data_IF_032181572285
#
_entry.id   IF_032181572285
#
_cell.length_a   1.000
_cell.length_b   1.000
_cell.length_c   1.000
_cell.angle_alpha   90.00
_cell.angle_beta   90.00
_cell.angle_gamma   90.00
#
_symmetry.space_group_name_H-M   'P 1'
#
loop_
_entity.id
_entity.type
_entity.pdbx_description
1 polymer ?
#
# COMPACT_ATOMS: atom_id res chain seq x y z
N UNK A 1 -19.82 24.37 75.40
CA UNK A 1 -20.56 24.29 74.12
C UNK A 1 -19.27 24.07 72.69
N UNK A 2 -18.78 23.35 72.48
CA UNK A 2 -17.75 22.81 72.12
C UNK A 2 -18.08 22.66 70.39
N UNK A 3 -17.51 23.75 69.78
CA UNK A 3 -17.36 23.34 68.50
C UNK A 3 -16.96 21.95 67.83
N UNK A 4 -17.39 21.10 67.48
CA UNK A 4 -16.88 19.85 66.67
C UNK A 4 -16.44 20.45 65.37
N UNK A 5 -15.15 20.36 65.11
CA UNK A 5 -14.78 20.45 64.08
C UNK A 5 -15.23 19.29 63.29
N UNK A 6 -15.76 19.13 62.09
CA UNK A 6 -15.83 17.98 61.21
C UNK A 6 -15.14 18.17 60.18
N UNK A 7 -14.20 16.71 60.21
CA UNK A 7 -12.82 16.37 59.57
C UNK A 7 -13.35 16.28 58.37
N UNK A 8 -12.80 17.07 57.53
CA UNK A 8 -13.07 17.39 55.94
C UNK A 8 -12.64 15.45 55.06
N UNK A 9 -13.91 15.02 55.02
CA UNK A 9 -12.97 13.94 54.33
C UNK A 9 -12.24 13.63 53.55
N UNK A 10 -11.25 13.04 53.67
CA UNK A 10 -9.73 12.52 52.61
C UNK A 10 -10.34 11.78 51.61
N UNK A 11 -10.50 12.70 50.51
CA UNK A 11 -10.33 13.07 49.05
C UNK A 11 -9.61 11.81 49.02
N UNK A 12 -9.60 10.56 48.60
CA UNK A 12 -9.57 9.24 48.07
C UNK A 12 -8.66 9.50 46.81
N UNK A 13 -7.50 9.95 46.55
CA UNK A 13 -7.83 10.45 45.37
C UNK A 13 -7.50 8.76 44.25
N UNK A 14 -8.24 9.08 43.16
CA UNK A 14 -8.71 7.92 42.59
C UNK A 14 -6.84 6.83 41.67
N UNK A 15 -6.48 5.95 42.55
CA UNK A 15 -5.24 5.36 41.92
C UNK A 15 -4.97 4.98 41.03
N UNK A 16 -6.04 4.82 39.94
CA UNK A 16 -6.22 4.80 38.10
C UNK A 16 -5.63 5.89 37.35
N UNK A 17 -5.35 7.06 37.89
CA UNK A 17 -5.25 8.12 37.22
C UNK A 17 -3.43 8.42 37.22
N UNK A 18 -2.70 7.55 37.61
CA UNK A 18 -1.22 7.60 37.47
C UNK A 18 -1.05 6.18 36.39
N UNK A 19 -1.82 5.59 36.25
CA UNK A 19 -1.73 4.30 34.96
C UNK A 19 -1.24 5.05 33.74
N UNK A 20 -0.32 4.63 33.28
CA UNK A 20 0.37 4.97 32.31
C UNK A 20 -0.68 3.71 31.28
N UNK A 21 -1.96 4.43 30.64
CA UNK A 21 -2.91 3.66 29.87
C UNK A 21 -2.71 3.47 28.30
N UNK A 22 -1.40 4.36 27.53
CA UNK A 22 -1.12 4.35 26.41
C UNK A 22 -0.06 3.15 26.38
N UNK A 23 0.88 2.73 27.39
CA UNK A 23 1.32 1.95 27.21
C UNK A 23 0.98 0.55 27.72
N UNK A 24 -0.25 0.65 28.67
CA UNK A 24 -0.97 -0.66 28.77
C UNK A 24 -1.82 -1.06 27.68
N UNK A 25 -2.35 -0.29 27.08
CA UNK A 25 -3.02 -0.53 25.56
C UNK A 25 -2.11 -1.35 24.33
N UNK A 26 -1.16 -0.74 24.28
CA UNK A 26 -0.12 -0.59 22.67
C UNK A 26 0.64 -2.10 23.24
N UNK A 27 0.68 -2.15 24.44
CA UNK A 27 1.37 -2.94 24.98
C UNK A 27 0.78 -4.58 25.07
N UNK A 28 -0.42 -4.73 25.23
CA UNK A 28 -1.87 -5.28 25.19
C UNK A 28 -2.25 -5.61 23.67
N UNK A 29 -2.09 -4.36 22.60
CA UNK A 29 -2.23 -4.90 21.46
C UNK A 29 -1.06 -5.90 20.73
N UNK A 30 0.26 -5.41 21.21
CA UNK A 30 1.08 -5.78 20.81
C UNK A 30 1.28 -7.10 21.41
N UNK A 31 0.96 -8.06 22.16
CA UNK A 31 1.10 -9.25 23.53
C UNK A 31 -0.20 -9.84 22.03
N UNK A 32 -1.60 -9.10 22.10
CA UNK A 32 -2.49 -10.18 21.10
C UNK A 32 -1.95 -10.21 19.91
N UNK A 33 -1.86 -9.11 19.36
CA UNK A 33 -1.19 -9.21 18.09
C UNK A 33 -0.27 -10.42 18.14
N UNK A 34 0.55 -10.47 18.90
CA UNK A 34 2.21 -11.58 18.68
C UNK A 34 1.18 -12.94 18.83
N UNK A 35 0.26 -13.28 19.65
CA UNK A 35 -0.32 -14.68 20.18
C UNK A 35 -1.40 -14.92 18.25
N UNK A 36 -1.56 -13.79 17.88
CA UNK A 36 -2.20 -14.08 16.40
C UNK A 36 -2.07 -13.45 15.41
N UNK A 37 -0.59 -13.62 15.72
CA UNK A 37 0.76 -13.25 14.23
C UNK A 37 -0.22 -14.06 13.09
N UNK A 38 -0.08 -12.87 11.99
CA UNK A 38 -0.18 -13.53 10.38
C UNK A 38 0.81 -13.28 10.02
N UNK A 39 1.11 -13.96 8.50
CA UNK A 39 2.38 -13.61 7.85
C UNK A 39 2.12 -12.12 6.88
N UNK A 40 3.11 -11.18 6.88
CA UNK A 40 2.54 -9.84 6.15
C UNK A 40 2.54 -9.99 5.30
N UNK A 41 2.73 -11.14 4.05
CA UNK A 41 2.85 -11.40 2.74
C UNK A 41 2.04 -12.85 2.43
N UNK A 42 0.90 -12.71 1.62
CA UNK A 42 -0.08 -13.77 1.51
C UNK A 42 -0.14 -14.16 0.18
N UNK A 43 -0.78 -15.45 -0.39
CA UNK A 43 -0.96 -15.20 -1.86
C UNK A 43 -2.61 -14.91 -1.90
N UNK A 44 -2.63 -14.19 -2.92
CA UNK A 44 -3.69 -13.54 -2.77
C UNK A 44 -5.52 -14.09 -3.87
N UNK A 45 -5.00 -15.15 -3.99
CA UNK A 45 -5.69 -16.10 -4.75
C UNK A 45 -6.27 -16.86 -3.37
N UNK A 46 -5.23 -17.98 -2.83
CA UNK A 46 -5.92 -19.13 -1.51
C UNK A 46 -5.80 -17.82 -0.55
N UNK A 47 -5.63 -17.04 -0.35
CA UNK A 47 -5.12 -15.89 0.85
C UNK A 47 -4.11 -16.98 1.78
N UNK A 48 -3.53 -18.16 1.36
CA UNK A 48 -2.40 -18.36 2.74
C UNK A 48 -1.47 -17.86 2.72
N UNK A 49 -0.81 -18.20 3.51
CA UNK A 49 0.53 -17.82 3.82
C UNK A 49 1.64 -18.20 2.63
N UNK A 50 2.76 -17.64 1.80
CA UNK A 50 3.68 -17.96 1.02
C UNK A 50 4.72 -18.64 1.52
N UNK A 51 5.87 -19.49 1.08
CA UNK A 51 7.01 -20.27 1.75
C UNK A 51 7.98 -19.30 1.03
N UNK A 52 7.95 -19.20 -0.49
CA UNK A 52 9.13 -18.34 -1.51
C UNK A 52 9.47 -16.91 -0.63
N UNK A 53 8.49 -16.02 -0.27
CA UNK A 53 9.05 -14.84 -0.19
C UNK A 53 8.84 -14.38 1.18
N UNK A 54 9.36 -13.53 1.34
CA UNK A 54 8.86 -13.20 2.91
C UNK A 54 9.51 -11.42 2.70
N UNK A 55 8.71 -10.14 3.92
CA UNK A 55 9.63 -9.06 3.68
C UNK A 55 10.61 -8.93 4.68
N UNK A 56 11.70 -8.45 4.65
CA UNK A 56 13.13 -8.05 4.87
C UNK A 56 12.41 -6.35 5.39
N UNK A 57 13.23 -6.13 6.97
CA UNK A 57 13.42 -4.42 7.07
C UNK A 57 14.72 -4.37 7.41
N UNK A 58 15.27 -2.81 6.70
CA UNK A 58 16.83 -2.74 7.42
C UNK A 58 16.50 -1.80 8.64
N UNK A 59 17.62 -1.86 9.20
CA UNK A 59 17.56 -1.13 10.24
C UNK A 59 17.26 0.17 10.70
N UNK A 60 17.37 0.85 9.76
CA UNK A 60 16.57 2.35 9.99
C UNK A 60 15.19 1.93 10.10
N UNK A 61 14.85 0.98 8.81
CA UNK A 61 13.24 0.69 9.34
C UNK A 61 12.65 0.38 10.17
N UNK A 62 13.60 -0.57 11.04
CA UNK A 62 13.40 -1.21 12.49
C UNK A 62 13.61 -0.12 13.53
N UNK A 63 14.44 0.53 13.75
CA UNK A 63 14.49 1.71 14.75
C UNK A 63 13.17 2.61 14.61
N UNK A 64 12.65 2.38 13.11
CA UNK A 64 11.64 3.48 13.68
C UNK A 64 10.42 3.04 13.13
N UNK A 65 9.74 1.89 13.33
CA UNK A 65 8.71 0.84 13.09
C UNK A 65 7.27 1.39 13.53
N UNK A 66 7.33 1.66 14.47
CA UNK A 66 6.02 2.49 15.08
C UNK A 66 5.54 3.22 13.83
N UNK A 67 6.76 4.01 13.35
CA UNK A 67 6.13 5.41 12.63
C UNK A 67 6.26 4.64 11.14
N UNK A 68 6.86 3.79 10.67
CA UNK A 68 6.88 3.09 9.18
C UNK A 68 5.86 1.95 9.00
N UNK A 69 5.50 1.27 9.96
CA UNK A 69 4.24 0.45 9.62
C UNK A 69 2.96 1.06 9.85
N UNK A 70 2.39 2.07 10.32
CA UNK A 70 1.28 3.16 10.11
C UNK A 70 1.49 3.64 8.77
N UNK A 71 2.52 4.10 8.14
CA UNK A 71 2.23 4.49 7.02
C UNK A 71 2.33 3.98 5.79
N UNK A 72 2.83 2.67 5.85
CA UNK A 72 2.68 1.32 5.34
C UNK A 72 1.45 1.13 5.01
N UNK A 73 0.59 0.73 6.03
CA UNK A 73 -1.02 0.78 6.29
C UNK A 73 -1.71 1.50 5.99
N UNK A 74 -1.42 2.60 6.17
CA UNK A 74 -2.26 3.97 5.66
C UNK A 74 -1.96 3.44 4.07
N UNK A 75 -1.04 3.57 3.57
CA UNK A 75 -0.82 3.80 1.72
C UNK A 75 -1.78 2.46 1.09
N UNK A 76 -1.91 1.69 1.91
CA UNK A 76 -2.77 -0.13 1.43
C UNK A 76 -4.30 0.60 2.18
N UNK A 77 -4.49 1.55 2.38
CA UNK A 77 -6.23 1.57 2.58
C UNK A 77 -6.73 2.44 1.57
N UNK A 78 -8.22 2.22 1.18
CA UNK A 78 -8.72 1.97 -0.12
C UNK A 78 -9.61 3.57 0.33
N UNK A 79 -9.69 4.47 -0.91
CA UNK A 79 -10.50 5.31 -0.70
C UNK A 79 -11.58 5.50 0.68
N UNK A 80 -12.55 4.69 0.70
CA UNK A 80 -13.52 4.94 1.46
C UNK A 80 -12.81 4.48 2.92
N UNK A 81 -11.76 3.75 3.55
CA UNK A 81 -11.31 3.93 4.32
C UNK A 81 -10.21 4.87 4.80
N UNK A 82 -9.65 5.11 4.06
CA UNK A 82 -9.10 6.65 4.38
C UNK A 82 -10.11 7.69 5.37
N UNK A 83 -11.59 7.68 4.58
CA UNK A 83 -12.36 8.47 5.26
C UNK A 83 -13.07 8.38 6.29
N UNK A 84 -13.11 6.56 6.37
CA UNK A 84 -13.62 6.38 7.77
C UNK A 84 -12.62 6.29 8.95
N UNK A 85 -11.56 6.23 8.96
CA UNK A 85 -10.13 6.64 9.79
C UNK A 85 -10.05 8.44 9.85
N UNK A 86 -10.29 9.28 9.39
CA UNK A 86 -10.81 10.59 9.59
C UNK A 86 -11.95 10.43 10.27
N UNK A 87 -13.05 10.29 10.09
CA UNK A 87 -14.17 9.98 10.49
C UNK A 87 -14.20 9.19 12.52
N UNK A 88 -13.47 8.17 12.33
CA UNK A 88 -13.23 7.63 13.39
C UNK A 88 -12.27 8.25 14.25
N UNK A 89 -11.16 9.19 13.80
CA UNK A 89 -10.40 9.63 14.74
C UNK A 89 -11.05 11.41 15.01
N UNK A 90 -11.59 11.95 14.60
CA UNK A 90 -12.65 12.81 14.91
C UNK A 90 -13.43 12.43 15.88
N UNK A 91 -14.06 11.45 15.99
CA UNK A 91 -15.22 11.03 16.44
C UNK A 91 -14.51 10.48 18.03
N UNK A 92 -13.11 9.60 18.12
CA UNK A 92 -12.11 9.68 19.35
C UNK A 92 -11.77 10.68 19.64
N UNK A 93 -11.63 11.88 18.78
CA UNK A 93 -11.40 13.45 19.70
C UNK A 93 -12.19 13.84 20.56
N UNK A 94 -13.73 14.14 19.61
CA UNK A 94 -14.16 14.66 20.62
C UNK A 94 -14.82 13.81 21.81
N UNK A 95 -14.90 12.73 21.59
CA UNK A 95 -15.27 12.08 22.61
C UNK A 95 -14.47 11.74 24.17
N UNK A 96 -12.80 11.78 23.58
CA UNK A 96 -12.01 11.96 24.68
C UNK A 96 -11.54 13.43 25.30
N UNK A 97 -12.28 14.23 24.26
CA UNK A 97 -12.67 16.10 25.08
C UNK A 97 -13.80 15.99 25.90
N UNK A 98 -14.94 15.36 25.25
CA UNK A 98 -16.30 15.58 25.99
C UNK A 98 -16.40 14.52 27.39
N UNK A 99 -15.31 13.70 27.52
CA UNK A 99 -14.60 12.49 28.60
C UNK A 99 -14.31 13.65 29.72
N UNK A 100 -13.02 14.72 29.11
CA UNK A 100 -12.10 15.47 29.76
C UNK A 100 -13.22 16.55 30.26
N UNK A 101 -14.12 17.29 29.62
CA UNK A 101 -14.99 17.96 30.03
C UNK A 101 -15.88 17.49 31.01
N UNK A 102 -15.67 16.80 30.88
CA UNK A 102 -17.24 15.82 32.00
C UNK A 102 -16.45 15.10 33.25
N UNK A 103 -15.32 15.11 33.28
CA UNK A 103 -14.65 14.64 34.56
C UNK A 103 -13.80 16.02 35.20
N UNK A 104 -13.56 17.06 34.46
CA UNK A 104 -13.74 18.23 35.05
C UNK A 104 -14.50 19.17 35.95
N UNK A 105 -15.59 18.56 35.56
CA UNK A 105 -17.06 19.60 36.32
C UNK A 105 -17.34 18.67 37.33
N UNK A 106 -17.21 17.21 37.61
CA UNK A 106 -17.08 16.20 38.22
C UNK A 106 -15.90 16.78 39.99
N UNK A 107 -14.83 17.05 39.04
CA UNK A 107 -14.09 17.88 39.84
C UNK A 107 -14.29 19.28 40.46
N UNK A 108 -15.61 19.76 40.33
CA UNK A 108 -15.85 21.21 40.10
C UNK A 108 -15.24 22.32 39.87
N UNK A 109 -14.33 21.92 38.95
CA UNK A 109 -13.29 22.93 38.02
C UNK A 109 -14.52 23.68 37.54
N UNK A 110 -14.41 25.11 37.68
CA UNK A 110 -15.84 25.64 36.70
C UNK A 110 -15.44 25.75 35.24
N UNK A 111 -16.84 25.87 34.77
CA UNK A 111 -16.45 25.90 33.14
C UNK A 111 -15.80 26.96 32.47
N UNK A 112 -14.45 26.96 31.47
CA UNK A 112 -14.79 28.32 30.63
C UNK A 112 -15.35 29.35 30.35
N UNK A 113 -14.94 30.57 30.29
CA UNK A 113 -16.08 31.11 29.42
C UNK A 113 -16.69 30.58 28.37
N UNK A 114 -17.73 31.08 27.59
CA UNK A 114 -18.42 30.48 26.36
C UNK A 114 -17.41 30.64 25.08
N UNK A 115 -16.55 31.83 25.19
CA UNK A 115 -15.45 32.16 23.82
C UNK A 115 -14.60 31.64 24.27
N UNK A 116 -13.98 31.67 25.16
CA UNK A 116 -12.64 30.66 25.44
C UNK A 116 -12.54 29.34 25.39
N UNK A 117 -14.10 28.43 25.69
CA UNK A 117 -14.12 26.93 25.12
C UNK A 117 -14.29 26.92 23.45
N UNK A 118 -15.09 27.60 22.97
CA UNK A 118 -14.92 27.38 21.28
C UNK A 118 -13.92 27.80 20.66
N UNK A 119 -13.00 28.99 20.90
CA UNK A 119 -11.75 28.88 20.59
C UNK A 119 -10.57 27.90 20.90
N UNK A 120 -10.99 27.17 21.99
CA UNK A 120 -9.92 26.04 22.81
C UNK A 120 -10.15 24.51 21.91
N UNK A 121 -11.66 24.52 21.61
CA UNK A 121 -12.28 23.56 20.66
C UNK A 121 -11.79 23.58 18.93
N UNK A 122 -11.78 24.79 18.72
CA UNK A 122 -11.67 25.23 17.10
C UNK A 122 -10.24 25.18 17.24
N UNK A 123 -9.11 25.27 17.81
CA UNK A 123 -7.72 25.34 18.14
C UNK A 123 -7.52 24.18 18.20
N UNK A 124 -7.90 23.48 18.82
CA UNK A 124 -7.53 21.68 19.16
C UNK A 124 -7.72 20.65 17.67
N UNK A 125 -9.05 21.10 16.86
CA UNK A 125 -9.35 20.75 15.34
C UNK A 125 -8.57 20.73 14.40
N UNK A 126 -8.32 22.00 14.45
CA UNK A 126 -7.81 22.64 13.59
C UNK A 126 -6.16 22.20 13.57
N UNK A 127 -5.36 22.13 15.27
CA UNK A 127 -4.15 21.07 15.01
C UNK A 127 -4.13 19.84 15.20
N UNK A 128 -5.12 19.33 15.54
CA UNK A 128 -5.27 17.98 14.89
C UNK A 128 -5.56 17.57 13.27
N UNK A 129 -6.04 18.76 12.43
CA UNK A 129 -6.33 18.56 11.06
C UNK A 129 -5.16 18.87 10.42
N UNK A 130 -4.49 19.68 11.18
CA UNK A 130 -2.62 20.26 10.56
C UNK A 130 -1.84 19.24 10.82
N UNK A 131 -1.96 18.31 11.99
CA UNK A 131 -1.14 17.31 12.03
C UNK A 131 -1.31 15.83 11.35
N UNK A 132 -2.67 15.71 10.72
CA UNK A 132 -3.03 14.78 10.00
C UNK A 132 -3.04 14.71 8.44
N UNK A 133 -2.93 16.13 7.98
CA UNK A 133 -2.23 16.55 6.74
C UNK A 133 -0.81 16.27 6.97
N UNK A 134 0.03 16.53 8.45
CA UNK A 134 1.22 16.32 7.73
C UNK A 134 1.51 14.94 7.81
N UNK A 135 1.07 14.00 8.40
CA UNK A 135 1.19 12.70 8.49
C UNK A 135 1.13 12.28 6.90
N UNK A 136 -0.16 12.63 6.09
CA UNK A 136 -0.30 12.18 5.04
C UNK A 136 0.60 12.72 3.85
N UNK A 137 0.92 14.11 4.06
CA UNK A 137 1.71 14.44 2.98
C UNK A 137 3.20 13.84 3.44
N UNK A 138 3.83 13.49 4.68
CA UNK A 138 5.42 12.70 4.78
C UNK A 138 4.94 11.36 3.96
N UNK A 139 3.83 10.72 4.22
CA UNK A 139 3.64 9.82 4.24
C UNK A 139 3.85 8.95 2.25
N UNK A 140 2.81 10.48 1.83
CA UNK A 140 2.86 10.44 0.30
C UNK A 140 4.67 11.30 -0.09
N UNK A 141 5.19 11.64 0.39
CA UNK A 141 6.04 12.47 -0.84
C UNK A 141 7.69 12.10 0.38
N UNK A 142 7.39 11.87 1.64
CA UNK A 142 8.72 12.01 2.29
C UNK A 142 9.77 10.69 2.20
N UNK A 143 10.86 10.61 2.38
CA UNK A 143 11.93 9.51 1.95
C UNK A 143 11.41 8.82 3.48
N UNK A 144 11.45 7.39 3.16
CA UNK A 144 11.23 6.42 4.20
C UNK A 144 11.96 5.36 3.42
N UNK A 145 12.74 4.01 4.58
CA UNK A 145 12.73 3.06 4.10
C UNK A 145 11.45 1.99 3.30
N UNK A 146 12.03 0.80 2.78
CA UNK A 146 10.73 0.36 2.46
C UNK A 146 10.93 -1.15 2.89
N UNK A 147 10.36 -1.79 3.64
CA UNK A 147 10.06 -3.31 3.33
C UNK A 147 10.11 -3.77 2.29
N UNK A 148 11.15 -4.76 1.94
CA UNK A 148 11.51 -5.31 0.49
C UNK A 148 11.19 -6.64 0.28
N UNK A 149 10.59 -7.21 -0.06
CA UNK A 149 10.50 -8.54 -0.61
C UNK A 149 11.61 -9.19 -0.78
N UNK A 150 11.87 -10.25 0.15
CA UNK A 150 12.76 -10.90 -0.28
C UNK A 150 12.46 -12.71 -0.64
N UNK A 151 12.86 -12.91 -1.55
CA UNK A 151 12.73 -14.57 -2.40
C UNK A 151 13.58 -15.43 -2.13
N UNK A 152 13.01 -16.53 -1.53
CA UNK A 152 14.33 -17.68 -1.39
C UNK A 152 14.62 -18.72 -2.43
N UNK A 153 14.55 -18.28 -3.57
CA UNK A 153 14.54 -19.12 -4.43
C UNK A 153 15.15 -18.43 -5.87
N UNK A 154 16.24 -18.89 -5.91
CA UNK A 154 16.91 -17.80 -7.52
C UNK A 154 16.44 -17.75 -8.19
N UNK A 155 15.24 -18.49 -8.76
CA UNK A 155 14.07 -18.98 -10.25
C UNK A 155 13.20 -17.96 -9.71
N UNK A 156 12.81 -17.80 -8.75
CA UNK A 156 12.00 -16.36 -8.73
C UNK A 156 12.14 -15.39 -8.82
N UNK A 157 11.62 -14.56 -9.20
CA UNK A 157 11.56 -13.18 -9.74
C UNK A 157 10.19 -12.46 -9.20
N UNK A 158 10.41 -11.23 -8.96
CA UNK A 158 9.26 -10.47 -9.17
C UNK A 158 8.91 -9.19 -9.49
N UNK A 159 7.72 -9.10 -10.33
CA UNK A 159 7.38 -8.16 -11.52
C UNK A 159 6.71 -7.46 -11.21
N UNK A 160 6.85 -6.20 -11.52
CA UNK A 160 5.25 -4.93 -11.58
C UNK A 160 5.03 -5.03 -12.97
N UNK A 161 3.67 -4.93 -13.73
CA UNK A 161 3.01 -4.57 -14.64
C UNK A 161 2.94 -3.51 -15.26
N UNK A 162 3.10 -2.75 -13.99
CA UNK A 162 2.12 -1.15 -14.20
C UNK A 162 2.91 0.01 -13.07
N UNK A 163 3.53 0.56 -13.70
CA UNK A 163 4.12 1.84 -13.08
C UNK A 163 4.32 3.06 -14.20
N UNK A 164 4.24 4.33 -13.58
CA UNK A 164 4.49 5.58 -13.92
C UNK A 164 5.36 6.27 -13.98
N UNK A 165 5.99 6.91 -14.90
CA UNK A 165 7.11 8.40 -14.52
C UNK A 165 6.65 9.32 -14.81
N UNK A 166 7.45 10.60 -14.66
CA UNK A 166 6.58 12.10 -14.97
C UNK A 166 6.27 12.71 -16.46
N UNK A 167 6.20 11.46 -16.93
CA UNK A 167 5.67 11.63 -18.38
C UNK A 167 4.54 11.24 -18.27
N UNK A 168 4.22 10.43 -17.84
CA UNK A 168 2.69 10.55 -18.15
C UNK A 168 1.81 11.64 -17.81
N UNK A 169 0.99 11.90 -17.81
CA UNK A 169 -0.09 13.44 -17.46
C UNK A 169 -0.39 13.36 -16.03
N UNK A 170 -0.49 12.04 -15.39
CA UNK A 170 -0.46 12.12 -13.89
C UNK A 170 0.45 11.28 -13.07
N UNK A 171 1.26 11.38 -13.80
CA UNK A 171 2.72 11.39 -13.32
C UNK A 171 3.23 12.41 -12.09
N UNK A 172 3.94 12.02 -10.93
CA UNK A 172 4.16 13.19 -9.79
C UNK A 172 5.75 13.88 -10.58
N UNK A 173 5.64 14.83 -10.69
CA UNK A 173 6.65 15.67 -10.80
C UNK A 173 8.17 15.48 -10.68
N UNK A 174 8.88 15.34 -11.55
CA UNK A 174 10.67 14.74 -11.37
C UNK A 174 10.25 13.43 -11.19
N UNK A 175 9.28 12.86 -11.34
CA UNK A 175 9.37 11.97 -10.66
C UNK A 175 10.12 10.59 -12.30
N UNK A 176 11.60 10.17 -12.17
CA UNK A 176 12.24 9.78 -13.36
C UNK A 176 12.01 8.57 -13.40
N UNK A 177 12.50 7.63 -14.64
CA UNK A 177 12.63 6.40 -14.73
C UNK A 177 13.65 5.85 -13.21
N UNK A 178 14.87 6.63 -12.93
CA UNK A 178 15.87 6.36 -11.90
C UNK A 178 15.20 6.34 -10.75
N UNK A 179 14.29 6.79 -10.48
CA UNK A 179 13.35 7.04 -9.31
C UNK A 179 12.17 6.00 -8.93
N UNK A 180 11.69 5.25 -10.44
CA UNK A 180 10.53 4.31 -10.09
C UNK A 180 11.58 3.10 -9.95
N UNK A 181 13.01 2.87 -11.09
CA UNK A 181 13.56 1.88 -10.23
C UNK A 181 14.33 1.42 -8.87
N UNK A 182 14.76 3.17 -8.56
CA UNK A 182 14.96 2.73 -7.16
C UNK A 182 14.07 2.50 -5.71
N UNK A 183 12.87 2.85 -6.09
CA UNK A 183 11.56 2.55 -5.59
C UNK A 183 10.91 1.40 -5.49
N UNK A 184 11.36 0.63 -7.13
CA UNK A 184 11.13 -0.86 -7.10
C UNK A 184 11.87 -2.28 -6.51
N UNK A 185 13.36 -1.22 -6.52
CA UNK A 185 14.50 -2.32 -6.06
C UNK A 185 14.25 -2.17 -4.65
N UNK A 186 14.04 -0.99 -3.82
CA UNK A 186 13.69 -1.50 -2.24
C UNK A 186 12.31 -1.78 -2.12
N UNK A 187 11.58 -2.30 -3.07
CA UNK A 187 9.89 -3.05 -2.63
C UNK A 187 10.51 -4.55 -3.03
N UNK A 188 11.71 -4.56 -3.16
CA UNK A 188 12.08 -6.33 -3.75
C UNK A 188 11.43 -6.10 -5.02
N UNK A 189 11.40 -5.73 -6.16
CA UNK A 189 10.90 -5.65 -7.30
C UNK A 189 12.51 -6.23 -7.91
N UNK A 190 12.77 -7.04 -9.11
CA UNK A 190 13.57 -7.34 -10.11
C UNK A 190 13.43 -7.18 -11.52
N UNK A 191 11.84 -6.82 -11.85
CA UNK A 191 11.56 -5.66 -13.20
C UNK A 191 10.47 -5.16 -13.01
N UNK A 192 10.19 -3.96 -13.61
CA UNK A 192 9.08 -3.41 -13.90
C UNK A 192 8.63 -2.91 -15.34
N UNK A 193 7.54 -2.88 -15.42
CA UNK A 193 7.25 -2.25 -16.70
C UNK A 193 6.63 -0.56 -17.01
N UNK A 194 6.98 0.29 -17.69
CA UNK A 194 7.10 1.54 -17.37
C UNK A 194 5.86 1.59 -18.46
N UNK A 195 4.41 2.04 -18.00
CA UNK A 195 3.60 2.01 -18.86
C UNK A 195 2.93 3.53 -18.95
N UNK A 196 3.80 4.40 -19.35
CA UNK A 196 2.78 5.53 -19.43
C UNK A 196 1.99 6.39 -19.94
N UNK A 197 1.19 7.11 -19.66
CA UNK A 197 -0.10 7.18 -20.93
C UNK A 197 0.49 8.32 -21.79
N UNK A 198 0.12 7.59 -23.29
CA UNK A 198 0.45 7.85 -24.66
C UNK A 198 1.85 8.59 -25.21
N UNK A 199 2.99 8.21 -24.26
CA UNK A 199 4.23 8.36 -24.20
C UNK A 199 4.73 7.10 -24.03
N UNK A 200 6.72 6.97 -24.66
CA UNK A 200 7.09 5.96 -24.32
C UNK A 200 8.51 6.84 -23.37
N UNK A 201 8.47 8.31 -23.85
CA UNK A 201 9.69 8.94 -22.84
C UNK A 201 10.24 8.18 -21.64
N UNK A 202 9.35 7.74 -20.72
CA UNK A 202 10.12 7.27 -19.30
C UNK A 202 10.55 5.90 -19.75
N UNK A 203 10.23 4.76 -20.37
CA UNK A 203 10.68 3.82 -20.84
C UNK A 203 12.18 4.36 -21.93
N UNK A 204 12.42 5.33 -22.78
CA UNK A 204 13.24 5.70 -23.65
C UNK A 204 14.65 6.37 -22.43
N UNK A 205 13.91 6.94 -21.58
CA UNK A 205 15.14 7.56 -20.58
C UNK A 205 15.89 6.14 -19.65
N UNK A 206 14.81 4.98 -19.36
CA UNK A 206 15.18 3.78 -18.83
C UNK A 206 16.06 3.10 -19.37
N UNK A 207 15.72 2.62 -20.84
CA UNK A 207 16.56 2.10 -21.56
C UNK A 207 17.80 1.95 -21.71
N UNK A 208 18.27 3.29 -21.79
CA UNK A 208 20.38 3.51 -21.54
C UNK A 208 20.88 3.76 -20.30
N UNK A 209 19.96 2.99 -19.38
CA UNK A 209 20.42 3.03 -18.04
C UNK A 209 20.61 1.33 -17.52
N UNK A 210 19.48 0.33 -18.46
CA UNK A 210 19.41 -0.95 -17.94
C UNK A 210 20.35 -1.44 -17.63
N UNK A 211 20.89 -2.47 -16.31
CA UNK A 211 22.33 -2.92 -16.51
C UNK A 211 22.62 -4.11 -17.41
N UNK A 212 23.65 -4.51 -17.68
CA UNK A 212 23.48 -5.74 -18.95
C UNK A 212 22.99 -7.22 -18.54
N UNK A 213 22.47 -7.65 -17.08
CA UNK A 213 22.11 -8.55 -16.94
C UNK A 213 20.85 -8.23 -16.11
N UNK A 214 20.20 -9.02 -16.14
CA UNK A 214 18.68 -8.15 -15.44
C UNK A 214 18.69 -8.90 -13.46
N UNK A 215 20.09 -9.69 -13.37
CA UNK A 215 20.99 -9.99 -11.91
C UNK A 215 21.24 -8.93 -11.10
N UNK A 216 21.59 -7.87 -11.75
CA UNK A 216 22.62 -6.70 -11.28
C UNK A 216 21.58 -5.79 -10.41
N UNK A 217 20.59 -5.10 -11.21
CA UNK A 217 19.44 -4.27 -10.41
C UNK A 217 18.06 -4.64 -11.09
N UNK A 218 17.21 -3.88 -10.42
CA UNK A 218 16.00 -4.18 -11.35
C UNK A 218 15.89 -3.30 -12.35
N UNK A 219 15.23 -4.65 -13.39
CA UNK A 219 15.21 -3.91 -14.88
C UNK A 219 14.10 -2.98 -15.06
N UNK A 220 13.91 -2.45 -15.92
CA UNK A 220 12.66 -1.36 -16.69
C UNK A 220 12.69 -2.05 -17.67
N UNK A 221 11.07 -2.21 -18.14
CA UNK A 221 10.75 -2.92 -19.20
C UNK A 221 9.84 -2.22 -20.17
N UNK A 222 9.46 -2.00 -21.00
CA UNK A 222 8.43 -1.14 -22.07
C UNK A 222 6.94 -1.92 -22.09
N UNK A 223 6.26 -0.99 -21.47
CA UNK A 223 4.60 -1.25 -21.67
C UNK A 223 4.16 0.13 -22.29
N UNK A 224 2.52 0.29 -22.52
CA UNK A 224 2.42 1.51 -22.59
C UNK A 224 0.67 1.02 -22.08
N UNK A 225 0.07 2.26 -21.70
CA UNK A 225 -1.07 2.11 -21.15
C UNK A 225 -2.05 2.82 -22.17
N UNK A 226 -2.80 2.41 -22.62
CA UNK A 226 -4.10 2.79 -23.72
C UNK A 226 -5.23 2.13 -23.69
N UNK A 227 -6.16 2.45 -24.55
CA UNK A 227 -7.61 2.19 -24.38
C UNK A 227 -7.47 1.17 -25.07
N UNK A 228 -8.07 0.16 -25.09
CA UNK A 228 -8.96 -1.05 -25.66
C UNK A 228 -10.06 -1.76 -25.80
N UNK A 229 -10.89 -1.35 -26.83
CA UNK A 229 -12.34 -1.61 -26.77
C UNK A 229 -12.87 -0.68 -25.49
N UNK A 230 -12.63 0.52 -25.38
CA UNK A 230 -13.27 1.00 -24.07
C UNK A 230 -12.30 1.23 -22.72
N UNK A 231 -11.99 -0.18 -22.22
CA UNK A 231 -11.12 -0.32 -21.53
C UNK A 231 -9.53 0.23 -21.32
N UNK A 232 -8.73 0.56 -20.20
CA UNK A 232 -7.67 0.77 -19.61
C UNK A 232 -6.79 -0.72 -19.72
N UNK A 233 -5.76 -0.58 -20.41
CA UNK A 233 -5.06 -1.93 -20.60
C UNK A 233 -3.45 -1.45 -20.31
N UNK A 234 -2.63 -2.26 -20.16
CA UNK A 234 -1.42 -2.31 -20.40
C UNK A 234 -0.87 -3.15 -21.04
N UNK A 235 -0.30 -2.41 -22.27
CA UNK A 235 0.27 -3.35 -23.51
C UNK A 235 1.95 -3.64 -23.62
N UNK A 236 2.57 -4.66 -23.09
CA UNK A 236 3.26 -5.05 -22.52
C UNK A 236 4.53 -4.88 -24.23
N UNK A 237 6.06 -4.72 -24.03
CA UNK A 237 6.37 -4.75 -24.70
C UNK A 237 6.13 -3.24 -26.23
N UNK A 238 4.84 -2.92 -25.87
CA UNK A 238 4.56 -1.79 -26.97
C UNK A 238 5.60 -0.76 -27.65
N UNK A 239 6.80 -0.38 -26.91
CA UNK A 239 7.54 0.66 -27.88
C UNK A 239 8.79 -0.04 -28.52
N UNK A 240 8.30 -1.68 -27.76
CA UNK A 240 10.14 -2.20 -28.87
C UNK A 240 9.33 -3.07 -29.77
N UNK A 241 8.52 -3.91 -29.50
CA UNK A 241 7.84 -5.07 -30.69
C UNK A 241 6.57 -4.81 -31.37
N UNK A 242 5.91 -3.98 -30.70
CA UNK A 242 4.98 -3.56 -31.50
C UNK A 242 4.44 -2.36 -32.10
N UNK A 243 5.13 -1.23 -33.09
CA UNK A 243 4.67 -0.36 -33.60
C UNK A 243 3.99 -0.30 -34.32
N UNK A 244 2.48 0.57 -34.12
CA UNK A 244 1.67 0.51 -35.12
C UNK A 244 0.35 -0.42 -34.32
N UNK A 245 0.41 -0.50 -33.20
CA UNK A 245 -0.49 -1.27 -32.79
C UNK A 245 -1.60 -0.12 -32.38
N UNK A 246 -1.29 0.77 -31.82
CA UNK A 246 -1.67 2.53 -31.23
C UNK A 246 -2.19 3.09 -32.19
N UNK A 247 -3.50 4.00 -31.78
CA UNK A 247 -3.05 5.25 -32.54
C UNK A 247 -1.81 6.31 -32.84
N UNK A 248 -1.80 7.42 -33.63
CA UNK A 248 -0.90 8.14 -33.40
C UNK A 248 -0.40 9.06 -31.60
N UNK A 249 -1.69 9.55 -31.91
CA UNK A 249 -1.63 9.93 -29.97
C UNK A 249 -1.36 8.87 -29.09
N UNK A 250 -1.04 7.66 -29.25
CA UNK A 250 -0.94 6.38 -28.97
C UNK A 250 -1.73 6.70 -27.33
N UNK A 251 -3.50 6.95 -27.91
CA UNK A 251 -4.24 6.77 -26.64
C UNK A 251 -5.04 5.66 -26.70
N UNK A 252 -5.41 5.15 -27.98
CA UNK A 252 -6.12 3.85 -28.08
C UNK A 252 -5.34 3.22 -29.14
N UNK A 253 -5.99 1.50 -28.10
CA UNK A 253 -5.41 0.78 -29.42
C UNK A 253 -6.21 0.30 -30.79
N UNK A 254 -5.50 0.36 -32.01
CA UNK A 254 -6.17 0.07 -33.10
C UNK A 254 -6.81 -1.26 -33.42
N UNK A 255 -7.32 -2.03 -33.04
CA UNK A 255 -8.42 -3.51 -33.04
C UNK A 255 -7.92 -3.91 -34.21
N UNK A 256 -7.69 -3.89 -35.34
CA UNK A 256 -7.33 -4.25 -36.55
C UNK A 256 -5.56 -4.71 -36.50
N UNK A 257 -4.95 -3.41 -35.95
CA UNK A 257 -3.57 -4.12 -35.75
C UNK A 257 -3.52 -5.12 -34.90
N UNK A 258 -4.05 -4.79 -33.73
CA UNK A 258 -3.94 -5.70 -32.50
C UNK A 258 -4.42 -7.38 -33.00
N UNK A 259 -5.48 -7.42 -33.96
CA UNK A 259 -5.67 -8.91 -34.58
C UNK A 259 -4.99 -9.22 -35.50
N UNK A 260 -4.26 -8.26 -36.41
CA UNK A 260 -3.36 -8.87 -37.26
C UNK A 260 -2.06 -8.86 -36.61
N UNK A 261 -1.62 -8.08 -35.54
CA UNK A 261 -0.50 -8.44 -34.85
C UNK A 261 -0.46 -10.31 -34.28
N UNK A 262 -1.80 -10.26 -33.72
CA UNK A 262 -1.83 -11.73 -33.03
C UNK A 262 -2.14 -12.94 -34.06
N UNK A 263 -2.36 -12.33 -35.60
CA UNK A 263 -1.76 -13.76 -35.99
C UNK A 263 -0.52 -14.08 -36.72
N UNK A 264 0.67 -13.25 -35.76
CA UNK A 264 1.89 -13.59 -35.67
C UNK A 264 2.15 -14.76 -34.34
N UNK A 265 2.57 -15.93 -34.83
CA UNK A 265 2.35 -16.95 -33.97
C UNK A 265 3.82 -16.35 -32.58
N UNK A 266 3.58 -16.53 -31.68
CA UNK A 266 4.90 -15.81 -30.73
C UNK A 266 5.04 -14.25 -30.47
N UNK A 267 4.20 -13.88 -31.47
CA UNK A 267 4.40 -12.33 -31.28
C UNK A 267 3.07 -11.99 -31.05
N UNK A 268 1.87 -12.56 -30.32
CA UNK A 268 1.12 -11.66 -29.64
C UNK A 268 0.88 -11.14 -28.80
N UNK A 269 0.61 -9.67 -29.12
CA UNK A 269 0.67 -8.53 -27.70
C UNK A 269 -0.22 -9.14 -26.73
N UNK A 270 0.27 -9.06 -25.87
CA UNK A 270 0.41 -8.80 -24.23
C UNK A 270 -0.42 -7.84 -23.62
N UNK A 271 -1.68 -8.08 -23.41
CA UNK A 271 -3.22 -6.86 -22.94
C UNK A 271 -3.00 -7.43 -21.78
N UNK A 272 -2.51 -6.68 -21.03
CA UNK A 272 -3.52 -6.22 -18.88
C UNK A 272 -4.15 -5.83 -18.70
N UNK A 273 -5.20 -6.33 -18.57
CA UNK A 273 -6.79 -5.32 -17.89
C UNK A 273 -5.90 -4.64 -16.87
N UNK A 274 -6.18 -3.25 -16.57
CA UNK A 274 -6.06 -2.67 -15.31
C UNK A 274 -7.25 -2.38 -14.81
N UNK A 275 -7.26 -1.67 -13.62
CA UNK A 275 -8.21 -1.18 -12.56
C UNK A 275 -8.30 0.16 -12.31
N UNK A 276 -9.10 0.90 -12.18
CA UNK A 276 -10.56 0.33 -12.11
C UNK A 276 -11.36 0.47 -13.31
N UNK A 277 -11.92 -0.77 -13.70
CA UNK A 277 -12.54 -1.14 -15.15
C UNK A 277 -14.00 -1.35 -15.50
N UNK A 278 -14.65 -1.82 -16.68
CA UNK A 278 -15.86 -2.98 -16.41
C UNK A 278 -15.05 -4.02 -16.95
N UNK A 279 -15.79 -5.42 -16.11
CA UNK A 279 -15.77 -6.66 -16.21
C UNK A 279 -16.79 -7.24 -17.48
N UNK A 280 -17.36 -6.43 -18.03
CA UNK A 280 -18.03 -6.62 -18.95
C UNK A 280 -17.73 -6.72 -20.52
N UNK A 281 -16.73 -5.31 -20.40
CA UNK A 281 -16.10 -5.32 -21.78
C UNK A 281 -14.79 -5.95 -21.87
N UNK A 282 -14.61 -6.91 -20.76
CA UNK A 282 -12.96 -7.24 -21.12
C UNK A 282 -13.56 -9.01 -22.27
N UNK A 283 -12.76 -8.60 -23.61
CA UNK A 283 -12.67 -9.50 -24.44
C UNK A 283 -10.93 -10.08 -24.18
N UNK A 284 -11.44 -11.27 -23.78
CA UNK A 284 -10.28 -12.33 -23.30
C UNK A 284 -9.54 -12.82 -24.70
N UNK A 285 -8.50 -13.10 -24.73
CA UNK A 285 -8.00 -13.97 -25.96
C UNK A 285 -8.34 -15.15 -25.53
N UNK A 286 -8.93 -15.70 -27.24
CA UNK A 286 -9.30 -17.00 -26.90
C UNK A 286 -8.07 -18.57 -27.67
N UNK A 287 -6.51 -18.39 -27.65
CA UNK A 287 -6.14 -18.85 -27.61
C UNK A 287 -4.57 -18.37 -28.17
N UNK A 288 -3.41 -18.89 -28.88
CA UNK A 288 -2.52 -18.29 -29.59
C UNK A 288 -3.59 -17.80 -31.06
N UNK A 289 -2.78 -17.00 -32.20
CA UNK A 289 -3.30 -16.68 -32.97
C UNK A 289 -4.37 -15.57 -32.64
N UNK A 290 -4.93 -15.15 -31.60
CA UNK A 290 -6.27 -14.49 -31.22
C UNK A 290 -6.22 -13.51 -30.31
N UNK A 291 -6.16 -11.79 -30.93
CA UNK A 291 -6.77 -11.04 -30.14
C UNK A 291 -7.28 -10.75 -28.69
N UNK A 292 -6.68 -10.05 -27.52
CA UNK A 292 -7.51 -9.58 -26.46
C UNK A 292 -6.54 -9.79 -25.29
N UNK A 293 -7.21 -9.75 -24.20
CA UNK A 293 -6.96 -9.86 -22.69
C UNK A 293 -6.20 -10.86 -22.51
N UNK A 294 -5.23 -11.23 -22.08
CA UNK A 294 -4.02 -12.29 -21.74
C UNK A 294 -3.80 -12.10 -19.99
N UNK A 295 -3.90 -11.18 -19.63
CA UNK A 295 -3.98 -11.03 -17.97
C UNK A 295 -4.25 -9.83 -17.63
N UNK A 296 -4.86 -9.88 -16.22
CA UNK A 296 -5.62 -9.03 -15.49
C UNK A 296 -5.13 -8.56 -14.04
N UNK A 297 -5.33 -7.31 -13.63
CA UNK A 297 -4.66 -7.48 -12.82
C UNK A 297 -5.78 -7.24 -11.11
N UNK A 298 -4.97 -8.52 -10.34
CA UNK A 298 -6.06 -8.58 -9.25
C UNK A 298 -5.74 -7.80 -8.02
N UNK A 299 -4.13 -7.31 -8.59
CA UNK A 299 -3.96 -6.33 -7.23
C UNK A 299 -3.60 -4.82 -8.36
N UNK A 300 -4.09 -3.67 -8.13
CA UNK A 300 -4.11 -2.86 -8.58
C UNK A 300 -3.52 -1.62 -7.49
N UNK A 301 -2.73 -0.95 -7.15
CA UNK A 301 -2.01 -0.23 -6.64
C UNK A 301 -2.86 1.36 -6.38
N UNK A 302 -3.50 2.06 -7.14
CA UNK A 302 -4.26 3.24 -7.32
C UNK A 302 -5.48 2.91 -5.91
N UNK A 303 -5.51 4.02 -5.07
CA UNK A 303 -6.81 3.76 -4.62
C UNK A 303 -7.94 3.24 -5.05
N UNK A 304 -7.90 3.81 -6.15
CA UNK A 304 -9.62 3.12 -6.42
C UNK A 304 -9.35 1.62 -7.17
N UNK A 305 -8.05 1.58 -7.94
CA UNK A 305 -8.24 0.18 -8.47
C UNK A 305 -7.82 -1.28 -7.35
N UNK A 306 -7.13 -0.61 -5.97
CA UNK A 306 -7.19 -1.58 -4.84
C UNK A 306 -8.83 -1.56 -4.51
N UNK A 307 -9.68 -0.61 -4.14
CA UNK A 307 -11.10 -0.65 -3.89
C UNK A 307 -11.88 -1.44 -5.06
N UNK A 308 -11.60 -1.19 -6.30
CA UNK A 308 -12.34 -2.36 -6.90
C UNK A 308 -11.96 -4.04 -6.88
N UNK A 309 -10.45 -3.43 -6.73
CA UNK A 309 -9.57 -5.77 -6.93
C UNK A 309 -10.25 -6.14 -5.61
N UNK A 310 -10.00 -5.31 -5.21
CA UNK A 310 -10.56 -5.94 -3.29
C UNK A 310 -12.24 -6.27 -3.27
N UNK A 311 -12.88 -5.50 -3.87
CA UNK A 311 -14.22 -5.59 -3.92
C UNK A 311 -15.01 -6.63 -4.63
N UNK A 312 -13.95 -6.83 -5.75
CA UNK A 312 -14.49 -7.48 -6.54
C UNK A 312 -13.71 -9.09 -6.75
N UNK A 313 -12.25 -9.10 -6.11
CA UNK A 313 -11.43 -10.50 -5.58
C UNK A 313 -12.19 -11.95 -6.52
N UNK A 314 -13.00 -11.69 -5.88
CA UNK A 314 -14.15 -13.29 -6.47
C UNK A 314 -14.23 -13.46 -7.87
N UNK A 315 -14.65 -12.22 -8.59
CA UNK A 315 -14.84 -12.35 -9.18
C UNK A 315 -13.88 -12.07 -10.56
N UNK A 316 -12.62 -11.15 -10.32
CA UNK A 316 -11.43 -11.28 -11.09
C UNK A 316 -10.63 -12.75 -10.93
N UNK A 317 -10.57 -13.53 -9.96
CA UNK A 317 -10.14 -15.37 -9.60
C UNK A 317 -11.30 -15.75 -10.63
N UNK A 318 -12.51 -15.97 -10.43
CA UNK A 318 -13.48 -16.64 -11.75
C UNK A 318 -13.37 -16.44 -12.83
N UNK A 319 -13.30 -15.40 -13.49
CA UNK A 319 -12.74 -15.03 -14.49
C UNK A 319 -11.64 -14.86 -15.54
N UNK A 320 -10.29 -15.27 -14.09
CA UNK A 320 -9.25 -15.82 -14.64
C UNK A 320 -9.27 -16.92 -14.49
N UNK A 321 -9.97 -18.01 -13.64
CA UNK A 321 -9.72 -19.10 -14.12
C UNK A 321 -10.78 -19.83 -14.83
N UNK A 322 -12.04 -19.08 -15.57
CA UNK A 322 -12.56 -19.56 -16.62
C UNK A 322 -12.18 -19.51 -18.46
N UNK A 323 -11.32 -18.11 -17.80
CA UNK A 323 -10.87 -17.56 -19.23
C UNK A 323 -9.39 -18.02 -19.63
N UNK A 324 -8.99 -18.84 -18.49
CA UNK A 324 -7.52 -19.08 -18.51
C UNK A 324 -6.84 -17.82 -18.64
N UNK A 325 -7.08 -16.76 -18.21
CA UNK A 325 -6.16 -15.41 -18.00
C UNK A 325 -5.12 -15.03 -16.90
N UNK A 326 -4.08 -14.93 -16.91
CA UNK A 326 -2.99 -15.24 -16.14
C UNK A 326 -3.70 -13.66 -15.39
N UNK A 327 -3.26 -14.09 -13.79
CA UNK A 327 -3.72 -12.81 -12.77
C UNK A 327 -2.19 -12.01 -12.52
N UNK A 328 -2.03 -10.53 -12.27
CA UNK A 328 -0.52 -9.96 -12.19
C UNK A 328 -0.95 -9.08 -11.05
N UNK A 329 0.15 -8.40 -10.83
CA UNK A 329 -0.40 -7.10 -9.44
C UNK A 329 0.60 -6.07 -10.34
N UNK A 330 -0.32 -5.05 -10.28
CA UNK A 330 0.20 -3.56 -10.83
C UNK A 330 0.73 -2.95 -9.69
N UNK A 331 1.62 -2.10 -8.99
CA UNK A 331 1.68 -1.14 -8.02
C UNK A 331 0.90 0.22 -8.74
N UNK A 332 0.60 0.28 -10.23
CA UNK A 332 0.02 1.43 -10.71
C UNK A 332 0.52 2.53 -10.18
N UNK A 333 2.31 3.11 -9.37
CA UNK A 333 3.01 3.91 -8.69
C UNK A 333 3.02 5.42 -10.54
N UNK A 334 3.18 6.19 -9.45
CA UNK A 334 2.96 7.50 -9.98
C UNK A 334 3.94 8.71 -9.06
N UNK A 335 4.71 7.82 -8.32
CA UNK A 335 5.67 8.60 -7.62
C UNK A 335 5.45 9.01 -5.72
N UNK A 336 4.02 8.41 -5.58
CA UNK A 336 3.34 8.76 -4.03
C UNK A 336 3.50 7.22 -3.55
N UNK A 337 3.74 7.89 -2.11
CA UNK A 337 4.13 6.95 -1.07
C UNK A 337 5.11 5.96 -1.48
N UNK A 338 5.64 4.76 0.08
CA UNK A 338 6.53 4.46 -0.36
C UNK A 338 6.39 2.78 0.09
N UNK A 339 5.45 2.20 -0.30
CA UNK A 339 4.76 0.66 0.09
C UNK A 339 3.94 -0.01 -0.58
N UNK A 340 4.64 -1.16 -1.59
CA UNK A 340 4.18 -1.78 -2.87
C UNK A 340 2.93 -2.57 -1.93
N UNK A 341 1.75 -2.80 -2.72
CA UNK A 341 0.89 -3.52 -2.60
C UNK A 341 0.45 -4.68 -2.43
N UNK A 342 1.48 -5.32 -3.63
CA UNK A 342 1.35 -6.94 -4.03
C UNK A 342 2.30 -6.99 -5.15
N UNK A 343 2.87 -8.26 -5.55
CA UNK A 343 3.89 -8.80 -6.33
C UNK A 343 3.67 -9.79 -7.17
N UNK A 344 3.94 -9.58 -8.40
CA UNK A 344 3.62 -10.84 -9.79
C UNK A 344 4.76 -11.78 -9.71
N UNK A 345 4.64 -12.95 -9.12
CA UNK A 345 5.90 -13.86 -8.63
C UNK A 345 6.12 -14.70 -10.09
N UNK A 346 7.15 -14.22 -10.73
CA UNK A 346 7.23 -15.72 -11.82
C UNK A 346 8.29 -16.49 -11.76
N UNK A 347 7.92 -18.12 -12.42
CA UNK A 347 9.41 -19.12 -12.08
C UNK A 347 9.99 -18.80 -13.46
N UNK A 348 11.06 -18.75 -13.53
CA UNK A 348 11.96 -18.50 -14.94
C UNK A 348 13.41 -18.77 -14.34
N UNK A 349 14.05 -19.81 -14.55
CA UNK A 349 15.31 -20.40 -14.37
C UNK A 349 16.27 -19.47 -15.39
N UNK A 350 17.71 -19.27 -14.84
CA UNK A 350 18.32 -17.80 -15.73
C UNK A 350 18.18 -16.90 -15.67
N UNK A 351 17.27 -16.45 -15.33
CA UNK A 351 16.70 -14.99 -15.52
C UNK A 351 18.25 -13.59 -14.91
N UNK A 352 18.84 -13.67 -14.38
CA UNK A 352 19.77 -13.18 -13.65
C UNK A 352 20.64 -13.26 -14.85
N UNK A 353 21.13 -13.78 -16.23
CA UNK A 353 22.17 -13.48 -16.71
C UNK A 353 21.43 -13.05 -18.49
N UNK A 354 19.82 -12.85 -17.94
CA UNK A 354 19.53 -12.62 -19.51
C UNK A 354 19.19 -10.99 -19.25
N UNK A 355 19.59 -10.19 -20.73
CA UNK A 355 19.39 -9.38 -21.25
C UNK A 355 17.99 -8.32 -20.94
N UNK A 356 17.83 -7.10 -21.04
CA UNK A 356 16.43 -7.03 -20.59
C UNK A 356 15.46 -6.98 -21.42
N UNK A 357 15.15 -7.39 -22.99
CA UNK A 357 14.90 -8.03 -24.15
C UNK A 357 15.33 -9.60 -23.93
N UNK A 358 15.74 -10.28 -23.55
CA UNK A 358 15.32 -11.58 -23.36
C UNK A 358 14.40 -11.92 -22.10
N UNK A 359 14.46 -10.79 -21.09
CA UNK A 359 13.54 -11.32 -19.76
C UNK A 359 12.03 -10.80 -20.84
N UNK A 360 12.38 -9.35 -21.28
CA UNK A 360 10.75 -9.49 -21.66
C UNK A 360 10.58 -10.31 -22.26
N UNK A 361 11.10 -10.84 -23.43
CA UNK A 361 10.38 -12.12 -23.99
C UNK A 361 9.95 -13.49 -23.46
N UNK A 362 10.87 -13.54 -22.75
CA UNK A 362 10.41 -14.97 -21.70
C UNK A 362 9.31 -14.75 -20.78
N UNK A 363 8.96 -13.24 -20.19
CA UNK A 363 7.66 -13.33 -18.96
C UNK A 363 6.97 -12.69 -20.30
N UNK A 364 6.62 -12.01 -21.07
CA UNK A 364 5.46 -12.26 -21.91
C UNK A 364 5.10 -13.52 -22.89
N UNK A 365 5.95 -14.81 -22.95
CA UNK A 365 5.60 -15.79 -23.46
C UNK A 365 4.95 -16.87 -22.25
N UNK A 366 5.46 -16.28 -21.01
CA UNK A 366 5.14 -17.43 -19.93
C UNK A 366 3.20 -16.63 -19.30
N UNK A 367 3.35 -15.56 -19.86
CA UNK A 367 1.79 -14.68 -19.85
C UNK A 367 0.86 -15.38 -20.55
N UNK A 368 1.64 -15.83 -22.24
CA UNK A 368 0.82 -15.87 -23.53
C UNK A 368 0.77 -17.47 -23.18
N UNK A 369 1.57 -18.35 -22.80
CA UNK A 369 1.26 -19.66 -23.15
C UNK A 369 0.96 -20.37 -21.40
N UNK A 370 1.24 -20.07 -20.41
CA UNK A 370 1.04 -20.34 -19.00
C UNK A 370 -0.53 -20.10 -18.88
N UNK A 371 -1.17 -19.35 -19.10
CA UNK A 371 -2.87 -18.79 -18.66
C UNK A 371 -2.92 -18.56 -17.26
N UNK A 372 -3.51 -18.96 -16.55
CA UNK A 372 -3.85 -19.21 -15.39
C UNK A 372 -2.64 -19.39 -14.28
N UNK A 373 -1.83 -20.28 -14.45
CA UNK A 373 -0.60 -20.58 -14.12
C UNK A 373 0.63 -19.80 -14.14
N UNK A 374 0.41 -19.25 -15.26
CA UNK A 374 1.96 -18.08 -15.44
C UNK A 374 2.47 -17.78 -14.40
N UNK A 375 1.63 -17.39 -13.61
CA UNK A 375 2.31 -16.60 -12.13
C UNK A 375 1.73 -16.93 -11.15
N UNK A 376 2.66 -16.25 -10.09
CA UNK A 376 1.73 -16.56 -8.55
C UNK A 376 1.64 -14.81 -8.47
N UNK A 377 0.20 -14.55 -7.98
CA UNK A 377 0.28 -13.23 -7.14
C UNK A 377 0.48 -13.54 -5.61
N UNK A 378 1.23 -12.21 -5.34
CA UNK A 378 1.56 -12.38 -3.55
C UNK A 378 0.95 -10.47 -3.50
N UNK A 379 0.52 -10.54 -2.07
CA UNK A 379 -0.03 -9.24 -1.68
C UNK A 379 0.65 -9.16 -0.05
N UNK A 380 0.98 -7.83 0.43
CA UNK A 380 0.89 -6.95 1.54
C UNK A 380 -0.53 -7.16 2.29
N UNK A 381 -0.74 -7.93 3.51
CA UNK A 381 -1.48 -8.40 3.91
C UNK A 381 -1.96 -6.72 4.57
N UNK A 382 -3.66 -5.98 4.15
CA UNK A 382 -4.43 -4.91 4.47
C UNK A 382 -5.25 -4.93 5.27
N UNK A 383 -6.06 -3.89 5.39
CA UNK A 383 -7.22 -3.51 6.60
C UNK A 383 -8.11 -3.94 5.22
N UNK A 384 -8.93 -5.16 6.01
CA UNK A 384 -10.45 -5.91 5.17
C UNK A 384 -11.22 -5.11 5.82
N UNK A 385 -11.85 -4.09 5.64
CA UNK A 385 -13.06 -3.22 6.02
C UNK A 385 -14.06 -2.63 4.67
N UNK A 386 -15.00 -3.46 4.58
CA UNK A 386 -15.99 -3.07 3.61
C UNK A 386 -17.19 -2.62 3.75
N UNK A 387 -18.15 -2.13 2.96
CA UNK A 387 -19.50 -1.52 3.40
C UNK A 387 -19.63 -1.47 4.92
N UNK A 388 -20.91 -1.94 5.70
CA UNK A 388 -20.83 -1.70 7.21
C UNK A 388 -19.96 -1.81 8.06
N UNK A 389 -18.72 -2.69 8.03
CA UNK A 389 -17.53 -2.82 8.99
C UNK A 389 -16.46 -1.92 8.23
N UNK A 390 -16.71 -0.30 7.62
CA UNK A 390 -16.15 0.45 7.22
C UNK A 390 -15.83 1.28 8.79
N UNK A 391 -16.87 1.30 9.98
CA UNK A 391 -17.24 2.10 11.10
C UNK A 391 -15.67 1.43 11.78
N UNK A 392 -15.53 0.16 11.62
CA UNK A 392 -14.61 -0.39 12.51
C UNK A 392 -12.81 -0.41 11.34
N UNK A 393 -12.75 0.65 10.64
CA UNK A 393 -11.53 0.66 9.83
C UNK A 393 -10.43 1.03 10.79
N UNK A 394 -10.26 2.00 12.22
CA UNK A 394 -9.60 2.51 12.67
C UNK A 394 -9.25 1.14 13.88
N UNK A 395 -9.87 0.46 14.90
CA UNK A 395 -9.44 -0.40 15.01
C UNK A 395 -8.93 -1.62 14.30
N UNK A 396 -9.83 -1.92 13.18
CA UNK A 396 -8.95 -3.02 12.29
C UNK A 396 -7.51 -2.89 11.82
N UNK A 397 -7.46 -1.30 11.17
CA UNK A 397 -5.95 -0.64 11.26
C UNK A 397 -4.76 -1.57 12.22
N UNK A 398 -5.45 -0.78 13.80
CA UNK A 398 -4.09 -1.01 14.62
C UNK A 398 -4.14 -2.21 15.15
N UNK A 399 -5.31 -3.62 14.79
CA UNK A 399 -5.27 -5.21 14.71
C UNK A 399 -3.96 -5.46 13.69
N UNK A 400 -4.31 -4.88 12.54
CA UNK A 400 -3.60 -5.44 11.16
C UNK A 400 -2.24 -4.85 11.62
N UNK A 401 -1.82 -3.74 12.14
CA UNK A 401 -0.64 -3.44 12.04
C UNK A 401 0.09 -4.60 13.02
N UNK A 402 -0.35 -4.64 14.35
CA UNK A 402 0.14 -5.44 15.73
C UNK A 402 0.33 -6.88 15.29
N UNK A 403 -0.45 -7.33 14.29
CA UNK A 403 -1.12 -8.95 14.15
C UNK A 403 0.29 -9.38 13.04
N UNK A 404 0.56 -8.00 12.19
CA UNK A 404 1.58 -8.35 11.15
C UNK A 404 3.13 -8.54 11.25
N UNK A 405 3.11 -7.55 12.59
CA UNK A 405 4.44 -7.28 12.97
C UNK A 405 5.59 -8.38 13.08
N UNK A 406 6.55 -8.23 13.00
CA UNK A 406 8.03 -9.21 13.13
C UNK A 406 8.73 -9.37 14.39
N UNK A 407 9.28 -10.48 15.09
CA UNK A 407 9.27 -9.58 16.30
C UNK A 407 10.49 -8.55 16.54
N UNK A 408 11.42 -8.00 15.96
CA UNK A 408 12.34 -7.53 15.75
C UNK A 408 11.20 -5.96 15.69
N UNK A 409 10.25 -5.92 14.99
CA UNK A 409 9.44 -5.01 14.84
C UNK A 409 8.60 -4.46 16.27
N UNK A 410 7.85 -5.42 16.94
CA UNK A 410 7.46 -5.88 18.28
C UNK A 410 8.23 -5.10 19.23
N UNK A 411 9.30 -5.28 19.44
CA UNK A 411 10.39 -4.80 19.90
C UNK A 411 11.02 -3.10 20.00
N UNK A 412 10.77 -2.82 18.84
CA UNK A 412 10.88 -1.51 18.52
C UNK A 412 9.54 -0.30 18.96
N UNK A 413 8.56 -1.08 18.82
CA UNK A 413 7.49 -1.03 19.48
C UNK A 413 7.24 -0.55 20.87
N UNK A 414 7.61 -1.31 21.88
CA UNK A 414 7.59 -1.77 22.69
C UNK A 414 9.01 -0.25 23.03
N UNK A 415 10.22 -0.20 22.69
CA UNK A 415 10.96 0.70 23.12
C UNK A 415 10.41 2.31 23.19
N UNK A 416 9.49 2.20 21.63
CA UNK A 416 9.18 3.32 21.32
C UNK A 416 8.11 4.31 22.65
N UNK A 417 6.97 2.88 22.84
CA UNK A 417 6.09 2.78 23.72
C UNK A 417 6.66 3.33 25.02
N UNK A 418 7.66 2.70 25.51
CA UNK A 418 8.09 3.20 26.71
C UNK A 418 8.58 4.45 26.89
N UNK A 419 9.41 4.61 25.92
CA UNK A 419 10.08 6.03 25.65
C UNK A 419 9.51 7.21 25.86
N UNK A 420 7.95 7.45 25.20
CA UNK A 420 6.91 8.32 24.91
C UNK A 420 6.40 8.35 26.61
N UNK A 421 6.28 7.60 27.13
CA UNK A 421 5.65 7.58 28.32
C UNK A 421 6.59 7.64 29.44
N UNK A 422 7.26 7.73 29.49
CA UNK A 422 8.62 7.71 30.26
C UNK A 422 8.62 9.71 30.61
N UNK A 423 9.01 10.53 29.05
CA UNK A 423 8.57 11.42 28.77
C UNK A 423 7.27 12.10 29.86
N UNK A 424 5.83 11.47 28.90
CA UNK A 424 4.79 12.15 29.65
C UNK A 424 4.60 12.10 30.94
N UNK A 425 5.33 11.12 31.41
CA UNK A 425 5.36 10.73 33.17
C UNK A 425 6.43 11.84 34.07
N UNK A 426 7.48 12.04 32.96
CA UNK A 426 8.44 13.42 33.38
C UNK A 426 7.71 14.87 33.50
N UNK A 427 7.08 15.43 32.36
CA UNK A 427 6.62 16.31 32.37
C UNK A 427 5.02 16.45 33.08
N UNK A 428 4.58 15.52 33.07
CA UNK A 428 3.60 15.72 34.26
C UNK A 428 4.22 16.27 36.12
N UNK A 429 5.29 15.27 35.94
CA UNK A 429 6.08 15.47 37.52
C UNK A 429 6.44 16.82 37.99
N UNK A 430 6.76 17.74 36.55
CA UNK A 430 7.78 18.32 36.39
C UNK A 430 6.66 19.62 36.50
N UNK A 431 5.67 19.23 35.96
CA UNK A 431 4.29 20.43 36.24
C UNK A 431 3.37 20.18 37.69
N UNK A 432 3.20 19.26 38.19
CA UNK A 432 2.79 18.99 39.30
C UNK A 432 3.92 19.78 40.56
N UNK A 433 5.27 19.93 40.31
CA UNK A 433 6.67 20.37 41.33
C UNK A 433 6.21 21.59 41.03
N UNK A 434 5.93 22.88 39.94
CA UNK A 434 6.08 23.95 39.86
C UNK A 434 4.51 24.78 40.41
N UNK A 435 3.67 23.67 40.77
CA UNK A 435 1.99 23.96 41.38
C UNK A 435 2.17 24.25 43.29
N UNK A 436 3.24 23.44 43.49
CA UNK A 436 3.90 23.38 44.61
C UNK A 436 4.51 24.53 45.24
#
# INVERSE_FOLDING_TARGET
>A
MAKHRSAAPVARTPRFQHVPWLAVLTGLLLVLGAAFSTLPVRDVVSRQPVREVSLDFSPAYLLLSPLWDVLDHLTLLTVPQHIALLVSLLFTLAAWRGFRAWSRRKAGVPPASPGRAVTRELLAVAAFLAAFVAVYGYGAIGPRPMAELQRREQAVLAVDVHAHTRHSHDGRPGWTAEDVRQWHAASGFDAVYIADHRTFEGVIEAQGNNPARAGERTIILSALEAVYRGEHVNVLSAGRKYSGIATDDLRDLDTTAVALASLIPGAEPVLVQTFPGDFHEITPASGPGTPGIRAIEIIDGAPRGLRQTRANRTRIIRLSDSLDITLVAGSNNHGWGRTAPGWTLFRLEGWQDMSAAELADNLERQIRDGGRRATRVVERVGTETEGRTLALTLPALAWRITSTLTFPQRVSWFVWTAAVTAVVVVRRRSVAATRR
#
